data_IF_775698576597
#
_entry.id   IF_775698576597
#
_cell.length_a   1.000
_cell.length_b   1.000
_cell.length_c   1.000
_cell.angle_alpha   90.00
_cell.angle_beta   90.00
_cell.angle_gamma   90.00
#
_symmetry.space_group_name_H-M   'P 1'
#
loop_
_entity.id
_entity.type
_entity.pdbx_description
1 polymer ?
#
# COMPACT_ATOMS: atom_id res chain seq x y z
N UNK A 1 38.97 4.34 23.67
CA UNK A 1 38.81 3.75 25.16
C UNK A 1 38.10 4.80 26.41
N UNK A 2 37.58 5.08 26.66
CA UNK A 2 36.47 5.48 27.14
C UNK A 2 35.82 7.01 26.44
N UNK A 3 34.51 6.73 26.11
CA UNK A 3 33.62 6.63 27.42
C UNK A 3 33.10 8.15 27.70
N UNK A 4 32.18 9.06 28.01
CA UNK A 4 31.13 9.52 27.84
C UNK A 4 30.32 9.90 28.77
N UNK A 5 29.10 10.89 28.67
CA UNK A 5 28.98 12.18 29.57
C UNK A 5 30.06 13.54 29.26
N UNK A 6 29.29 14.29 28.72
CA UNK A 6 27.84 15.23 29.29
C UNK A 6 27.07 15.38 28.68
N UNK A 7 25.89 15.01 28.99
CA UNK A 7 24.19 15.59 28.78
C UNK A 7 25.00 17.12 29.27
N UNK A 8 23.49 17.67 28.71
CA UNK A 8 22.72 18.77 29.41
C UNK A 8 23.57 20.09 30.12
N UNK A 9 24.39 21.11 29.18
CA UNK A 9 24.27 21.89 29.85
C UNK A 9 24.78 23.05 28.87
N UNK A 10 23.76 24.29 28.40
CA UNK A 10 23.83 25.58 28.12
C UNK A 10 23.37 25.75 26.62
N UNK A 11 22.04 25.71 26.58
CA UNK A 11 21.12 26.33 26.00
C UNK A 11 21.72 27.92 25.97
N UNK A 12 21.41 28.56 25.16
CA UNK A 12 21.57 30.15 24.82
C UNK A 12 22.60 30.76 24.77
N UNK A 13 23.30 31.80 23.39
CA UNK A 13 24.04 32.77 23.02
C UNK A 13 25.29 32.23 22.35
N UNK A 14 24.62 32.53 21.00
CA UNK A 14 26.06 33.59 19.82
C UNK A 14 24.94 33.52 18.90
N UNK A 15 24.99 34.88 18.29
CA UNK A 15 24.61 34.79 16.68
C UNK A 15 25.54 34.76 16.04
N UNK A 16 24.94 33.96 14.94
CA UNK A 16 25.77 34.32 13.51
C UNK A 16 24.55 33.46 12.09
N UNK A 17 24.56 34.09 11.63
CA UNK A 17 23.49 33.39 10.38
C UNK A 17 23.47 32.23 10.05
N UNK A 18 22.57 31.61 10.31
CA UNK A 18 22.07 29.99 10.17
C UNK A 18 21.40 30.42 8.96
N UNK A 19 21.47 29.67 7.98
CA UNK A 19 21.11 29.32 6.98
C UNK A 19 19.92 28.41 7.58
N UNK A 20 18.76 28.22 7.72
CA UNK A 20 17.84 27.49 7.73
C UNK A 20 17.13 26.45 6.39
N UNK A 21 18.37 25.57 6.02
CA UNK A 21 18.33 24.64 5.14
C UNK A 21 16.63 23.69 5.31
N UNK A 22 15.59 24.16 4.99
CA UNK A 22 14.02 23.65 4.97
C UNK A 22 15.03 22.39 4.23
N UNK A 23 15.36 21.55 4.82
CA UNK A 23 15.53 19.87 4.13
C UNK A 23 13.72 20.02 3.94
N UNK A 24 12.89 20.06 2.98
CA UNK A 24 11.44 19.62 2.67
C UNK A 24 11.90 17.97 2.60
N UNK A 25 11.83 17.00 3.58
CA UNK A 25 11.33 15.93 3.95
C UNK A 25 10.70 15.79 3.65
N UNK A 26 10.69 15.24 1.91
CA UNK A 26 8.84 14.38 1.71
C UNK A 26 8.71 13.15 2.80
N UNK A 27 7.82 13.62 3.59
CA UNK A 27 7.52 12.28 4.38
C UNK A 27 7.06 11.86 3.20
N UNK A 28 7.51 10.85 2.64
CA UNK A 28 6.36 9.45 2.17
C UNK A 28 6.19 8.55 3.36
N UNK A 29 4.86 8.99 3.73
CA UNK A 29 3.93 8.56 4.31
C UNK A 29 3.48 7.10 3.49
N UNK A 30 4.53 6.18 3.60
CA UNK A 30 3.94 4.34 2.87
C UNK A 30 3.03 4.09 3.63
N UNK A 31 1.32 4.99 3.80
CA UNK A 31 0.48 4.23 4.10
C UNK A 31 -0.01 2.92 3.45
N UNK A 32 0.66 1.89 3.86
CA UNK A 32 0.56 0.62 3.62
C UNK A 32 -1.13 0.40 3.43
N UNK A 33 -1.54 -0.35 2.02
CA UNK A 33 -3.11 -0.55 1.85
C UNK A 33 -3.75 -1.03 2.81
N UNK A 34 -4.48 -0.17 3.53
CA UNK A 34 -5.27 -0.66 4.17
C UNK A 34 -6.64 -1.32 3.39
N UNK A 35 -6.13 -2.86 3.76
CA UNK A 35 -7.64 -3.88 3.01
C UNK A 35 -8.64 -3.46 3.58
N UNK A 36 -9.97 -3.62 2.53
CA UNK A 36 -11.04 -3.44 3.16
C UNK A 36 -11.34 -4.88 3.69
N UNK A 37 -11.65 -4.81 4.93
CA UNK A 37 -12.56 -6.08 5.58
C UNK A 37 -13.31 -7.15 4.80
N UNK A 38 -13.02 -8.24 5.17
CA UNK A 38 -14.07 -9.33 4.61
C UNK A 38 -15.49 -8.85 4.78
N UNK A 39 -16.27 -9.14 3.96
CA UNK A 39 -17.75 -9.24 4.14
C UNK A 39 -18.04 -10.34 2.99
N UNK A 40 -18.91 -11.11 4.53
CA UNK A 40 -19.04 -12.17 4.21
C UNK A 40 -20.93 -12.48 3.14
N UNK A 41 -21.40 -11.10 3.55
CA UNK A 41 -22.53 -10.57 2.69
C UNK A 41 -22.51 -10.80 1.04
N UNK A 42 -20.76 -10.01 0.77
CA UNK A 42 -20.63 -9.53 -0.47
C UNK A 42 -19.28 -10.88 -1.32
N UNK A 43 -19.68 -12.21 -0.35
CA UNK A 43 -18.55 -13.10 -0.56
C UNK A 43 -18.01 -13.96 -2.08
N UNK A 44 -19.31 -13.88 -2.84
CA UNK A 44 -19.80 -14.69 -4.18
C UNK A 44 -19.08 -13.58 -4.84
N UNK A 45 -19.84 -12.21 -4.73
CA UNK A 45 -19.11 -11.11 -6.03
C UNK A 45 -17.63 -11.05 -5.72
N UNK A 46 -17.45 -10.77 -4.46
CA UNK A 46 -15.30 -10.45 -4.25
C UNK A 46 -14.70 -11.50 -4.99
N UNK A 47 -15.06 -12.75 -5.07
CA UNK A 47 -14.54 -13.65 -5.79
C UNK A 47 -14.85 -13.25 -7.17
N UNK A 48 -16.16 -13.04 -7.49
CA UNK A 48 -16.10 -13.18 -9.15
C UNK A 48 -15.60 -12.13 -9.59
N UNK A 49 -16.01 -10.83 -8.81
CA UNK A 49 -14.25 -9.63 -8.74
C UNK A 49 -12.84 -9.85 -9.55
N UNK A 50 -12.39 -10.60 -7.84
CA UNK A 50 -11.13 -11.18 -7.94
C UNK A 50 -10.86 -12.19 -9.12
N UNK A 51 -11.51 -13.27 -9.48
CA UNK A 51 -11.18 -14.15 -10.97
C UNK A 51 -11.20 -13.35 -11.90
N UNK A 52 -12.43 -12.10 -12.60
CA UNK A 52 -12.08 -11.76 -13.61
C UNK A 52 -10.59 -10.50 -13.89
N UNK A 53 -10.65 -10.11 -12.62
CA UNK A 53 -9.31 -9.18 -12.46
C UNK A 53 -8.10 -10.20 -12.26
N UNK A 54 -8.24 -11.20 -12.01
CA UNK A 54 -6.76 -12.54 -11.82
C UNK A 54 -6.66 -12.57 -13.39
N UNK A 55 -7.65 -12.82 -13.91
CA UNK A 55 -7.71 -13.20 -15.66
C UNK A 55 -7.50 -11.92 -16.34
N UNK A 56 -7.64 -10.52 -15.91
CA UNK A 56 -7.22 -9.24 -16.77
C UNK A 56 -5.62 -9.29 -16.08
N UNK A 57 -5.19 -9.03 -15.10
CA UNK A 57 -4.08 -9.19 -14.97
C UNK A 57 -2.81 -9.96 -15.27
N UNK A 58 -3.41 -11.50 -15.70
CA UNK A 58 -2.63 -12.53 -16.51
C UNK A 58 -2.27 -12.03 -18.07
N UNK A 59 -3.87 -11.51 -18.67
CA UNK A 59 -4.01 -11.25 -20.22
C UNK A 59 -3.50 -10.50 -20.51
N UNK A 60 -3.53 -9.27 -19.81
CA UNK A 60 -3.43 -7.48 -19.90
C UNK A 60 -2.05 -7.08 -19.05
N UNK A 61 -0.73 -7.31 -19.10
CA UNK A 61 0.38 -7.28 -18.55
C UNK A 61 0.55 -5.90 -19.59
N UNK A 62 -0.15 -4.49 -20.11
CA UNK A 62 0.08 -3.34 -20.67
C UNK A 62 -0.91 -2.26 -20.94
N UNK A 63 -1.71 -2.63 -20.92
CA UNK A 63 -3.18 -1.25 -20.90
C UNK A 63 -2.85 -0.59 -19.70
N UNK A 64 -2.27 0.88 -19.73
CA UNK A 64 -2.40 1.79 -19.46
C UNK A 64 -3.69 2.45 -18.77
N UNK A 65 -4.68 1.90 -18.59
CA UNK A 65 -6.33 1.97 -17.97
C UNK A 65 -6.51 1.10 -16.90
N UNK A 66 -5.72 1.64 -16.24
CA UNK A 66 -5.71 1.24 -14.30
C UNK A 66 -7.10 2.10 -13.88
N UNK A 67 -7.96 1.98 -14.76
CA UNK A 67 -9.41 2.46 -14.03
C UNK A 67 -9.59 1.86 -12.71
N UNK A 68 -10.23 2.37 -11.56
CA UNK A 68 -10.63 1.73 -10.43
C UNK A 68 -11.23 0.55 -10.48
N UNK A 69 -10.29 -0.53 -9.96
CA UNK A 69 -10.05 -1.88 -10.59
C UNK A 69 -11.05 -2.57 -8.92
N UNK A 70 -11.85 -3.05 -9.26
CA UNK A 70 -12.99 -3.67 -8.36
C UNK A 70 -12.23 -4.54 -6.74
N UNK A 71 -11.82 -5.18 -7.60
CA UNK A 71 -11.10 -5.89 -6.98
C UNK A 71 -9.67 -5.96 -6.22
N UNK A 72 -8.73 -4.87 -6.62
CA UNK A 72 -7.86 -3.54 -6.11
C UNK A 72 -8.40 -3.03 -5.10
N UNK A 73 -9.83 -2.49 -4.80
CA UNK A 73 -10.26 -1.92 -3.75
C UNK A 73 -10.60 -2.60 -2.58
N UNK A 74 -10.42 -4.02 -2.64
CA UNK A 74 -10.62 -5.09 -2.14
C UNK A 74 -9.03 -5.16 -1.06
N UNK A 75 -8.00 -5.23 -1.89
CA UNK A 75 -6.95 -4.91 -1.62
C UNK A 75 -6.25 -3.89 -0.71
N UNK A 76 -7.15 -2.72 -0.93
CA UNK A 76 -6.80 -1.45 0.02
C UNK A 76 -6.15 -0.33 -1.26
N UNK A 77 -6.43 -1.13 -2.98
CA UNK A 77 -5.59 -0.26 -4.11
C UNK A 77 -6.55 0.74 -4.66
N UNK A 78 -7.28 1.61 -4.09
CA UNK A 78 -8.55 2.59 -4.38
C UNK A 78 -7.45 3.59 -4.98
N UNK A 79 -8.14 3.75 -6.06
CA UNK A 79 -6.55 4.21 -7.46
C UNK A 79 -6.45 5.67 -6.79
N UNK A 80 -5.10 5.97 -7.05
CA UNK A 80 -4.88 7.39 -7.24
C UNK A 80 -3.33 7.50 -7.04
N UNK A 81 -1.85 6.46 -6.87
CA UNK A 81 -1.04 6.86 -6.34
C UNK A 81 -0.04 5.89 -7.77
N UNK A 82 1.05 6.95 -7.94
CA UNK A 82 1.53 5.96 -8.82
C UNK A 82 2.25 4.89 -8.51
N UNK A 83 2.50 4.59 -6.91
CA UNK A 83 3.05 3.58 -6.92
C UNK A 83 2.11 2.43 -6.30
N UNK A 84 1.33 2.87 -5.69
CA UNK A 84 -0.14 1.88 -6.06
C UNK A 84 -0.55 0.64 -7.28
N UNK A 85 -0.51 2.30 -8.43
CA UNK A 85 -0.43 1.47 -9.66
C UNK A 85 0.48 0.53 -10.19
N UNK A 86 1.83 0.43 -9.97
CA UNK A 86 3.32 0.17 -10.41
C UNK A 86 2.88 -1.70 -9.41
N UNK A 87 2.48 -1.60 -8.70
CA UNK A 87 1.95 -2.78 -7.87
C UNK A 87 1.51 -3.23 -8.19
N UNK A 88 0.58 -3.15 -8.51
CA UNK A 88 -0.95 -4.13 -9.87
C UNK A 88 0.15 -3.92 -11.33
N UNK A 89 0.68 -3.62 -11.58
CA UNK A 89 1.67 -4.15 -12.74
C UNK A 89 2.62 -5.03 -12.53
N UNK A 90 2.87 -5.36 -11.70
CA UNK A 90 3.83 -6.21 -10.71
C UNK A 90 3.20 -7.66 -10.64
N UNK A 91 4.30 -8.74 -11.11
CA UNK A 91 3.80 -10.26 -10.44
C UNK A 91 2.91 -10.24 -9.48
N UNK A 92 3.10 -9.56 -8.19
CA UNK A 92 3.18 -9.67 -7.48
C UNK A 92 1.28 -9.39 -7.20
N UNK A 93 0.84 -8.90 -7.92
CA UNK A 93 -0.74 -8.43 -7.89
C UNK A 93 -1.19 -9.66 -8.13
N UNK A 94 -1.09 -10.15 -8.67
CA UNK A 94 -2.02 -11.73 -9.14
C UNK A 94 -2.01 -12.64 -8.09
N UNK A 95 -0.60 -12.29 -7.02
CA UNK A 95 -0.36 -13.07 -5.70
C UNK A 95 -1.50 -13.13 -4.56
N UNK A 96 -1.30 -11.31 -4.55
CA UNK A 96 -2.27 -10.45 -3.62
C UNK A 96 -4.06 -11.02 -4.24
N UNK A 97 -4.02 -11.35 -5.16
CA UNK A 97 -5.77 -11.54 -5.43
C UNK A 97 -5.83 -12.91 -4.98
N UNK A 98 -4.83 -13.94 -5.29
CA UNK A 98 -5.17 -15.57 -4.93
C UNK A 98 -4.93 -15.51 -3.11
N UNK A 99 -3.65 -14.70 -2.58
CA UNK A 99 -4.02 -14.43 -1.17
C UNK A 99 -5.53 -14.25 -0.81
N UNK A 100 -6.68 -13.09 -1.13
CA UNK A 100 -7.18 -12.37 -0.80
C UNK A 100 -8.48 -13.54 -1.00
N UNK A 101 -8.69 -13.92 -1.96
CA UNK A 101 -9.73 -14.78 -2.39
C UNK A 101 -8.84 -16.34 -1.59
N UNK A 102 -8.13 -16.89 -1.01
CA UNK A 102 -8.13 -17.80 0.31
C UNK A 102 -8.26 -17.12 1.49
N UNK A 103 -8.14 -16.43 1.76
CA UNK A 103 -8.59 -15.48 3.04
C UNK A 103 -10.40 -15.19 2.99
N UNK A 104 -10.87 -14.78 1.90
CA UNK A 104 -12.31 -14.78 1.93
C UNK A 104 -12.71 -15.76 2.03
N UNK A 105 -12.24 -17.01 1.19
CA UNK A 105 -12.57 -18.75 1.46
C UNK A 105 -12.91 -19.19 2.59
N UNK A 106 -11.77 -19.22 3.56
CA UNK A 106 -11.18 -19.64 5.00
C UNK A 106 -12.09 -18.63 5.96
N UNK A 107 -12.65 -17.31 5.55
CA UNK A 107 -13.30 -16.73 6.65
C UNK A 107 -14.86 -16.74 6.64
N UNK A 108 -15.44 -16.75 5.29
CA UNK A 108 -16.38 -17.09 5.17
C UNK A 108 -17.74 -18.24 4.83
N UNK A 109 -16.19 -19.54 4.68
CA UNK A 109 -16.95 -21.07 4.38
C UNK A 109 -17.00 -21.34 3.23
N UNK A 110 -16.83 -20.34 2.18
CA UNK A 110 -17.07 -20.76 0.91
C UNK A 110 -16.42 -21.43 0.12
N UNK A 111 -16.32 -22.09 -1.18
CA UNK A 111 -15.28 -22.85 -1.55
C UNK A 111 -14.77 -22.38 -2.57
#
# INVERSE_FOLDING_TARGET
>A
MATGKDTFKTMVLAASLGVFSISSGSVLADTEPDRHPVNCATAEGDLRAIAAEKKHAQDQQVESVISILPAGALLGLVTGTEDKRLSMLSGDYVKALDERAAEIKSTCGVK
#
